data_IF_613555406664
#
_entry.id   IF_613555406664
#
_cell.length_a   1.000
_cell.length_b   1.000
_cell.length_c   1.000
_cell.angle_alpha   90.00
_cell.angle_beta   90.00
_cell.angle_gamma   90.00
#
_symmetry.space_group_name_H-M   'P 1'
#
loop_
_entity.id
_entity.type
_entity.pdbx_description
1 polymer ?
#
# COMPACT_ATOMS: atom_id res chain seq x y z
N UNK A 1 5.79 -42.41 18.43
CA UNK A 1 6.42 -41.60 17.80
C UNK A 1 6.12 -42.03 15.81
N UNK A 2 5.51 -40.94 15.01
CA UNK A 2 5.53 -40.61 14.09
C UNK A 2 5.62 -39.32 14.10
N UNK A 3 6.44 -39.06 13.23
CA UNK A 3 6.85 -37.40 13.00
C UNK A 3 6.54 -37.45 11.28
N UNK A 4 5.10 -37.06 11.09
CA UNK A 4 4.78 -37.37 9.53
C UNK A 4 4.78 -35.90 8.95
N UNK A 5 5.84 -35.77 8.18
CA UNK A 5 5.68 -34.55 7.04
C UNK A 5 5.06 -33.22 7.22
N UNK A 6 5.38 -32.61 7.77
CA UNK A 6 5.34 -31.22 6.83
C UNK A 6 6.14 -30.57 5.84
N UNK A 7 6.00 -31.16 5.11
CA UNK A 7 6.57 -30.68 4.09
C UNK A 7 5.93 -29.49 3.68
N UNK A 8 6.10 -27.91 4.21
CA UNK A 8 5.92 -26.97 3.75
C UNK A 8 5.54 -26.15 2.07
N UNK A 9 3.86 -26.60 1.75
CA UNK A 9 3.89 -26.84 0.49
C UNK A 9 4.15 -25.24 -0.05
N UNK A 10 5.47 -24.61 -0.46
CA UNK A 10 6.08 -23.64 -0.72
C UNK A 10 5.06 -22.59 -1.92
N UNK A 11 3.75 -22.06 -2.23
CA UNK A 11 3.49 -21.68 -3.31
C UNK A 11 4.42 -21.59 -4.56
N UNK A 12 4.48 -22.26 -5.56
CA UNK A 12 4.90 -21.95 -6.67
C UNK A 12 4.33 -20.69 -7.09
N UNK A 13 5.76 -19.36 -7.13
CA UNK A 13 5.60 -18.04 -7.57
C UNK A 13 5.72 -17.90 -9.27
N UNK A 14 4.43 -18.13 -9.41
CA UNK A 14 4.45 -17.01 -11.07
C UNK A 14 4.17 -16.49 -11.53
N UNK A 15 3.94 -15.80 -13.18
CA UNK A 15 3.97 -14.40 -12.90
C UNK A 15 3.05 -13.69 -12.29
N UNK A 16 1.74 -14.64 -12.81
CA UNK A 16 0.30 -14.00 -11.70
C UNK A 16 0.51 -13.75 -10.64
N UNK A 17 0.97 -14.83 -9.79
CA UNK A 17 0.62 -14.53 -8.36
C UNK A 17 1.82 -13.90 -7.94
N UNK A 18 3.15 -13.69 -8.60
CA UNK A 18 4.21 -12.49 -8.20
C UNK A 18 3.77 -11.32 -8.23
N UNK A 19 2.97 -10.79 -9.44
CA UNK A 19 2.45 -9.78 -10.16
C UNK A 19 1.09 -9.28 -9.11
N UNK A 20 0.49 -10.31 -8.55
CA UNK A 20 -0.52 -9.79 -7.21
C UNK A 20 0.37 -9.78 -6.04
N UNK A 21 1.11 -10.60 -5.54
CA UNK A 21 1.57 -10.23 -4.61
C UNK A 21 2.88 -8.81 -4.36
N UNK A 22 3.33 -8.38 -5.45
CA UNK A 22 3.93 -7.11 -5.64
C UNK A 22 2.78 -5.71 -5.51
N UNK A 23 1.72 -6.16 -6.03
CA UNK A 23 1.18 -4.94 -5.98
C UNK A 23 -0.22 -5.26 -4.26
N UNK A 24 0.18 -5.94 -3.94
CA UNK A 24 -0.44 -6.19 -2.15
C UNK A 24 0.80 -5.03 -1.37
N UNK A 25 1.81 -5.52 -1.79
CA UNK A 25 2.85 -4.48 -0.89
C UNK A 25 2.22 -3.63 -0.40
N UNK A 26 2.47 -3.07 0.76
CA UNK A 26 2.47 -2.13 1.56
C UNK A 26 2.59 -0.95 0.90
N UNK A 27 3.86 -0.99 0.79
CA UNK A 27 5.03 0.29 0.04
C UNK A 27 4.95 0.26 -1.51
N UNK A 28 4.76 -0.65 -1.98
CA UNK A 28 4.06 -0.18 -3.95
C UNK A 28 2.67 0.40 -3.84
N UNK A 29 1.65 0.34 -3.41
CA UNK A 29 0.31 0.86 -3.30
C UNK A 29 1.04 2.35 -2.42
N UNK A 30 1.36 2.05 -1.90
CA UNK A 30 1.70 3.74 -1.11
C UNK A 30 2.58 4.76 -2.04
N UNK A 31 3.43 4.04 -2.62
CA UNK A 31 4.26 4.48 -3.80
C UNK A 31 3.32 5.12 -4.99
N UNK A 32 2.47 4.50 -5.14
CA UNK A 32 0.79 4.61 -6.22
C UNK A 32 0.51 5.56 -5.59
N UNK A 33 -0.11 5.24 -4.46
CA UNK A 33 -0.59 6.77 -4.07
C UNK A 33 -0.33 8.11 -4.12
N UNK A 34 1.11 7.94 -3.75
CA UNK A 34 1.82 8.90 -3.71
C UNK A 34 1.60 9.73 -5.00
N UNK A 35 2.19 8.77 -6.02
CA UNK A 35 2.41 9.87 -7.60
C UNK A 35 1.07 10.05 -8.25
N UNK A 36 -0.50 9.13 -7.93
CA UNK A 36 -1.14 9.59 -8.49
C UNK A 36 -2.02 10.74 -7.50
N UNK A 37 -2.06 10.81 -6.18
CA UNK A 37 -2.02 12.34 -5.45
C UNK A 37 -1.16 13.42 -6.10
N UNK A 38 -0.32 13.34 -6.18
CA UNK A 38 0.94 14.27 -6.33
C UNK A 38 0.62 15.05 -7.55
N UNK A 39 0.55 13.96 -8.51
CA UNK A 39 0.62 14.54 -10.03
C UNK A 39 -0.75 15.17 -10.88
N UNK A 40 -1.73 14.26 -9.79
CA UNK A 40 -3.52 14.73 -10.23
C UNK A 40 -3.30 16.08 -9.33
N UNK A 41 -3.19 15.91 -8.40
CA UNK A 41 -2.60 17.57 -7.68
C UNK A 41 -2.22 18.89 -8.19
N UNK A 42 -1.26 18.62 -9.01
CA UNK A 42 -0.38 19.29 -9.68
C UNK A 42 -0.92 19.73 -10.95
N UNK A 43 -1.35 18.30 -11.99
CA UNK A 43 -2.13 18.69 -13.17
C UNK A 43 -3.37 19.79 -13.09
N UNK A 44 -4.28 19.48 -11.39
CA UNK A 44 -5.26 20.39 -11.22
C UNK A 44 -4.88 22.02 -11.19
N UNK A 45 -3.47 22.22 -10.07
CA UNK A 45 -3.18 23.38 -9.85
C UNK A 45 -2.80 23.61 -11.50
N UNK A 46 -2.17 23.46 -12.10
CA UNK A 46 -1.65 23.89 -13.43
C UNK A 46 -2.74 24.57 -14.61
N UNK A 47 -3.47 23.52 -14.27
CA UNK A 47 -5.22 24.29 -14.79
C UNK A 47 -5.41 25.35 -14.72
N UNK A 48 -5.71 25.34 -12.85
CA UNK A 48 -6.11 26.59 -12.05
C UNK A 48 -5.04 27.67 -12.08
N UNK A 49 -4.32 27.95 -13.11
CA UNK A 49 -2.97 28.69 -13.19
C UNK A 49 -2.72 28.77 -11.68
N UNK A 50 -2.41 27.99 -10.86
CA UNK A 50 -1.21 28.30 -9.95
C UNK A 50 0.61 28.34 -10.71
N UNK A 51 1.04 28.62 -9.79
CA UNK A 51 2.49 28.39 -10.04
C UNK A 51 3.12 27.08 -9.87
N UNK A 52 3.84 27.05 -10.59
CA UNK A 52 4.69 25.62 -10.65
C UNK A 52 5.22 25.22 -9.23
N UNK A 53 5.65 25.98 -8.60
CA UNK A 53 5.97 26.26 -7.16
C UNK A 53 5.15 25.64 -6.50
N UNK A 54 4.05 26.41 -6.65
CA UNK A 54 2.69 26.07 -5.91
C UNK A 54 2.51 24.84 -5.68
N UNK A 55 1.89 24.56 -7.17
CA UNK A 55 1.70 23.10 -7.56
C UNK A 55 2.50 21.83 -7.06
N UNK A 56 3.75 22.31 -7.05
CA UNK A 56 5.10 21.34 -6.49
C UNK A 56 4.91 20.95 -4.71
N UNK A 57 4.63 21.68 -4.32
CA UNK A 57 4.27 22.48 -2.91
C UNK A 57 2.98 21.99 -2.66
N UNK A 58 1.56 21.75 -2.50
CA UNK A 58 1.33 21.04 -2.65
C UNK A 58 0.45 19.73 -3.21
N UNK A 59 1.03 19.84 -4.14
CA UNK A 59 1.39 18.36 -4.84
C UNK A 59 1.61 17.23 -3.94
N UNK A 60 3.03 17.66 -3.28
CA UNK A 60 4.13 16.93 -2.39
C UNK A 60 3.29 16.84 -1.21
N UNK A 61 2.27 17.69 -0.65
CA UNK A 61 1.69 17.57 0.60
C UNK A 61 0.33 16.31 0.37
N UNK A 62 -0.02 16.86 -0.90
CA UNK A 62 -1.51 15.92 -1.02
C UNK A 62 -0.83 14.59 -1.23
N UNK A 63 0.61 14.10 -1.96
CA UNK A 63 0.99 12.94 -2.26
C UNK A 63 1.43 12.17 -0.92
N UNK A 64 1.60 12.91 0.04
CA UNK A 64 1.78 12.00 1.44
C UNK A 64 0.80 11.90 2.13
N UNK A 65 -0.45 12.36 1.95
CA UNK A 65 -1.88 11.72 2.29
C UNK A 65 -2.27 10.54 1.23
N UNK A 66 -1.81 10.75 0.03
CA UNK A 66 -1.91 9.62 -0.85
C UNK A 66 -1.45 8.85 -0.60
N UNK A 67 -0.02 8.31 -0.19
CA UNK A 67 0.72 7.39 0.49
C UNK A 67 0.06 6.61 1.47
N UNK A 68 -0.17 7.21 2.36
CA UNK A 68 -0.96 7.30 3.68
C UNK A 68 -2.21 6.53 3.41
N UNK A 69 -2.92 7.16 2.68
CA UNK A 69 -4.04 5.84 1.93
C UNK A 69 -3.76 4.81 0.94
N UNK A 70 -2.57 5.23 0.52
CA UNK A 70 -2.49 3.63 -0.27
C UNK A 70 -1.82 2.72 0.59
N UNK A 71 -0.72 3.02 1.66
CA UNK A 71 -0.32 2.19 2.30
C UNK A 71 -1.40 1.12 3.00
N UNK A 72 -2.41 2.05 3.33
CA UNK A 72 -3.62 1.48 4.11
C UNK A 72 -3.60 1.87 5.49
N UNK A 73 -2.78 3.01 6.06
CA UNK A 73 -2.62 3.14 7.76
C UNK A 73 -3.87 4.21 7.68
N UNK A 74 -4.44 5.30 6.86
CA UNK A 74 -5.14 5.75 7.26
C UNK A 74 -6.74 4.70 7.83
N UNK A 75 -6.96 3.65 6.77
CA UNK A 75 -8.23 2.90 6.88
C UNK A 75 -8.15 2.32 8.31
N UNK A 76 -6.61 1.91 8.74
CA UNK A 76 -6.13 1.10 10.17
C UNK A 76 -6.96 1.93 11.06
N UNK A 77 -6.54 3.45 11.22
CA UNK A 77 -6.62 4.36 11.69
C UNK A 77 -8.31 4.42 12.09
N UNK A 78 -8.77 4.63 11.05
CA UNK A 78 -10.25 4.97 11.20
C UNK A 78 -10.80 3.52 11.96
N UNK A 79 -10.51 2.35 11.68
CA UNK A 79 -10.58 1.35 12.49
C UNK A 79 -10.87 1.51 13.89
N UNK A 80 -9.64 2.07 14.19
CA UNK A 80 -9.32 2.44 15.80
C UNK A 80 -10.24 3.27 16.46
N UNK A 81 -10.80 4.23 15.43
CA UNK A 81 -11.67 5.57 15.73
C UNK A 81 -13.02 4.87 16.14
N UNK A 82 -13.43 3.92 15.68
CA UNK A 82 -14.67 3.36 15.60
C UNK A 82 -14.86 1.78 16.90
N UNK A 83 -13.36 1.74 17.33
CA UNK A 83 -13.14 0.69 18.54
C UNK A 83 -13.28 -0.70 17.62
N UNK A 84 -13.12 -0.86 16.17
CA UNK A 84 -12.62 -2.45 15.80
C UNK A 84 -11.37 -2.25 15.78
N UNK A 85 -10.96 -3.79 16.04
CA UNK A 85 -9.72 -4.18 16.60
C UNK A 85 -9.28 -4.26 15.11
N UNK A 86 -7.77 -3.80 14.84
CA UNK A 86 -7.17 -4.40 13.47
C UNK A 86 -6.38 -5.72 14.48
N UNK A 87 -6.52 -6.91 13.56
CA UNK A 87 -5.80 -8.09 13.58
C UNK A 87 -4.45 -8.22 13.42
N UNK A 88 -3.15 -7.86 14.49
CA UNK A 88 -2.12 -7.29 13.59
C UNK A 88 -1.57 -9.13 13.51
N UNK A 89 -1.73 -9.86 12.20
CA UNK A 89 -1.42 -10.65 12.28
C UNK A 89 0.54 -10.65 11.77
N UNK A 90 1.29 -10.90 12.86
CA UNK A 90 2.37 -11.10 12.42
C UNK A 90 2.67 -12.53 11.27
N UNK A 91 3.94 -11.92 10.44
CA UNK A 91 4.31 -13.05 9.84
C UNK A 91 3.56 -12.63 8.30
N UNK A 92 4.06 -13.79 7.47
CA UNK A 92 3.20 -13.99 5.66
C UNK A 92 2.17 -14.08 6.17
N UNK A 93 1.13 -13.40 5.59
CA UNK A 93 -0.75 -14.11 5.15
C UNK A 93 -0.63 -15.18 4.35
N UNK A 94 -0.98 -16.78 4.99
CA UNK A 94 -1.04 -17.99 4.62
C UNK A 94 -1.11 -18.27 3.58
N UNK A 95 -0.69 -17.96 2.46
CA UNK A 95 -1.08 -17.11 1.00
C UNK A 95 0.48 -17.02 0.46
N UNK A 96 1.33 -16.41 1.20
CA UNK A 96 2.36 -15.51 1.24
C UNK A 96 3.64 -16.05 1.72
N UNK A 97 4.47 -15.56 0.52
CA UNK A 97 6.09 -16.45 1.13
C UNK A 97 6.79 -15.66 2.82
N UNK A 98 7.07 -16.35 3.39
CA UNK A 98 7.84 -16.17 4.73
C UNK A 98 9.52 -15.39 4.34
N UNK A 99 9.60 -15.19 3.15
CA UNK A 99 11.36 -14.64 2.87
C UNK A 99 11.12 -13.28 2.72
#
# INVERSE_FOLDING_TARGET
MASTNYAAHKPRVNLVNGLRIFFRLGLVRALIGQFVFMFGTMGIMSALGASAEAAWFLGAIVGVLGSLLGSGVIADWLKWCIGRETVLVHGAPADMPEW
#
